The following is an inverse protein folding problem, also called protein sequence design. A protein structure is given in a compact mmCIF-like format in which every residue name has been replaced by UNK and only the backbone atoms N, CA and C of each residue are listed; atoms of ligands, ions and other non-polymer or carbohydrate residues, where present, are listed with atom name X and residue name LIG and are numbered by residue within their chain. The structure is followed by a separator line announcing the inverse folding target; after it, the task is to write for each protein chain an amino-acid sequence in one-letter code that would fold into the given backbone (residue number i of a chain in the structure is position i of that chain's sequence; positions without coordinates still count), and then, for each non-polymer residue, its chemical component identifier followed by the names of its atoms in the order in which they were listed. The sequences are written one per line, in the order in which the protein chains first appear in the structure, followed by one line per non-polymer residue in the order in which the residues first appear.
data_IF_648327310182
#
_entry.id   IF_648327310182
#
_cell.length_a   1.000
_cell.length_b   1.000
_cell.length_c   1.000
_cell.angle_alpha   90.00
_cell.angle_beta   90.00
_cell.angle_gamma   90.00
#
_symmetry.space_group_name_H-M   'P 1'
#
loop_
_entity.id
_entity.type
_entity.pdbx_description
1 polymer ?
#
# COMPACT_ATOMS: atom_id res chain seq x y z
N UNK A 1 16.76 -46.84 21.65
CA UNK A 1 17.57 -45.70 20.29
C UNK A 1 16.39 -45.36 19.35
N UNK A 2 15.74 -46.77 19.25
CA UNK A 2 14.64 -46.46 18.28
C UNK A 2 13.43 -46.01 18.52
N UNK A 3 13.35 -45.88 19.77
CA UNK A 3 11.92 -44.68 20.43
C UNK A 3 12.16 -43.08 20.00
N UNK A 4 13.82 -42.99 20.44
CA UNK A 4 14.58 -41.33 20.13
C UNK A 4 14.11 -40.93 18.98
N UNK A 5 14.33 -41.62 17.53
CA UNK A 5 14.07 -41.44 16.19
C UNK A 5 12.80 -41.16 15.77
N UNK A 6 11.87 -41.87 16.77
CA UNK A 6 10.20 -41.65 16.33
C UNK A 6 9.80 -40.25 17.13
N UNK A 7 10.86 -40.00 18.09
CA UNK A 7 10.44 -38.69 19.00
C UNK A 7 11.00 -37.42 17.87
N UNK A 8 12.02 -37.35 17.57
CA UNK A 8 12.74 -36.93 16.70
C UNK A 8 11.38 -36.06 15.52
N UNK A 9 11.53 -37.39 14.75
CA UNK A 9 11.06 -37.64 13.33
C UNK A 9 9.79 -36.84 14.23
N UNK A 10 8.71 -37.01 14.59
CA UNK A 10 7.37 -36.38 15.80
C UNK A 10 7.56 -34.93 15.67
N UNK A 11 8.50 -34.44 16.31
CA UNK A 11 8.92 -33.32 16.44
C UNK A 11 9.18 -32.79 15.11
N UNK A 12 10.12 -33.05 14.48
CA UNK A 12 9.98 -32.20 13.07
C UNK A 12 8.75 -32.10 12.14
N UNK A 13 7.93 -33.19 12.66
CA UNK A 13 6.57 -32.63 11.52
C UNK A 13 5.45 -31.99 12.47
N UNK A 14 5.55 -31.42 13.76
CA UNK A 14 5.15 -30.71 14.43
C UNK A 14 5.78 -29.54 13.83
N UNK A 15 6.85 -29.45 14.01
CA UNK A 15 7.96 -27.96 13.32
C UNK A 15 7.15 -27.45 12.06
N UNK A 16 7.14 -28.45 10.76
CA UNK A 16 6.69 -28.01 9.40
C UNK A 16 5.32 -27.45 9.58
N UNK A 17 4.44 -27.92 10.53
CA UNK A 17 3.05 -28.04 10.36
C UNK A 17 2.95 -26.69 11.25
N UNK A 18 3.61 -26.05 12.17
CA UNK A 18 3.93 -24.80 13.07
C UNK A 18 3.80 -23.99 11.67
N UNK A 19 5.30 -23.66 10.92
CA UNK A 19 5.76 -23.33 10.12
C UNK A 19 5.07 -23.04 9.03
N UNK A 20 4.20 -23.82 8.75
CA UNK A 20 3.18 -23.58 7.58
C UNK A 20 1.90 -22.85 8.38
N UNK A 21 1.17 -23.33 9.63
CA UNK A 21 0.28 -22.34 10.11
C UNK A 21 1.04 -20.93 10.01
N UNK A 22 1.98 -20.71 10.72
CA UNK A 22 2.45 -19.26 10.74
C UNK A 22 2.56 -18.47 9.55
N UNK A 23 3.09 -19.01 8.31
CA UNK A 23 3.24 -18.60 6.85
C UNK A 23 1.68 -18.24 6.22
N UNK A 24 0.72 -19.03 6.80
CA UNK A 24 -0.39 -18.79 6.02
C UNK A 24 -1.12 -17.55 6.75
N UNK A 25 -0.64 -17.62 8.35
CA UNK A 25 -1.64 -16.64 9.12
C UNK A 25 -0.92 -14.90 8.63
N UNK A 26 0.55 -15.34 8.18
CA UNK A 26 1.66 -13.92 7.80
C UNK A 26 1.04 -13.57 6.59
N UNK A 27 0.40 -14.50 5.89
CA UNK A 27 -0.09 -14.50 4.50
C UNK A 27 -1.48 -13.74 4.00
N UNK A 28 -2.28 -14.51 5.42
CA UNK A 28 -3.93 -14.09 5.76
C UNK A 28 -4.01 -12.60 5.94
N UNK A 29 -3.02 -12.17 6.36
CA UNK A 29 -3.01 -10.68 7.05
C UNK A 29 -3.39 -9.88 5.46
N UNK A 30 -4.39 -9.13 5.57
CA UNK A 30 -5.10 -8.52 5.00
C UNK A 30 -3.61 -7.62 5.34
N UNK A 31 -2.88 -7.12 4.13
CA UNK A 31 -1.96 -6.10 4.08
C UNK A 31 -1.90 -5.03 5.10
N UNK A 32 -1.47 -4.83 5.99
CA UNK A 32 -1.53 -3.94 7.29
C UNK A 32 -0.55 -2.27 6.91
N UNK A 33 -0.49 -2.97 5.27
CA UNK A 33 -0.23 -1.67 4.35
C UNK A 33 -1.28 -1.58 3.77
N UNK A 34 -2.57 -0.43 4.36
CA UNK A 34 -3.08 1.27 3.50
C UNK A 34 -1.56 1.63 3.60
N UNK A 35 -0.98 1.79 2.37
CA UNK A 35 -0.03 3.05 2.20
C UNK A 35 -0.95 4.24 2.62
N UNK A 36 -0.71 4.66 3.74
CA UNK A 36 -1.49 6.07 3.74
C UNK A 36 -1.61 6.60 2.64
N UNK A 37 -3.13 6.66 1.81
CA UNK A 37 -3.30 7.12 0.31
C UNK A 37 -2.23 8.32 0.39
N UNK A 38 -1.31 8.01 -0.68
CA UNK A 38 -0.27 8.72 -1.04
C UNK A 38 -1.25 9.66 -1.77
N UNK A 39 -2.05 10.81 -1.16
CA UNK A 39 -2.62 11.59 -2.32
C UNK A 39 -2.30 11.84 -3.27
N UNK A 40 -2.32 11.50 -4.14
CA UNK A 40 -1.30 11.25 -5.42
C UNK A 40 -1.07 12.72 -5.71
N UNK A 41 0.11 12.34 -5.41
CA UNK A 41 0.99 13.56 -5.56
C UNK A 41 0.83 14.10 -7.19
N UNK A 42 -0.19 15.36 -6.97
CA UNK A 42 -0.39 15.88 -8.16
C UNK A 42 1.00 16.17 -8.88
N UNK A 43 1.37 15.35 -9.54
CA UNK A 43 2.28 15.70 -10.87
C UNK A 43 1.78 16.64 -11.61
N UNK A 44 1.38 17.76 -11.60
CA UNK A 44 0.91 18.25 -12.44
C UNK A 44 1.89 18.61 -13.64
N UNK A 45 1.30 17.89 -14.77
CA UNK A 45 1.98 17.63 -16.14
C UNK A 45 1.59 19.03 -16.66
N UNK A 46 3.08 19.20 -16.88
CA UNK A 46 3.39 20.75 -17.75
C UNK A 46 1.78 21.13 -18.41
N UNK A 47 0.50 21.26 -18.35
CA UNK A 47 -0.52 21.47 -19.65
C UNK A 47 -1.80 20.80 -18.74
N UNK A 48 -1.98 20.44 -17.99
CA UNK A 48 -3.07 19.72 -17.43
C UNK A 48 -3.89 20.84 -16.83
N UNK A 49 -5.17 20.87 -17.09
CA UNK A 49 -6.51 21.57 -16.37
C UNK A 49 -5.91 22.01 -14.70
N UNK A 50 -5.71 23.19 -14.39
CA UNK A 50 -6.02 22.96 -12.74
C UNK A 50 -7.55 24.00 -12.66
N UNK A 51 -7.91 23.45 -11.11
CA UNK A 51 -8.71 24.00 -10.47
C UNK A 51 -8.20 24.57 -9.25
N UNK A 52 -8.34 25.46 -9.55
CA UNK A 52 -7.65 26.25 -7.58
C UNK A 52 -9.22 27.67 -7.52
N UNK A 53 -8.89 27.97 -6.02
CA UNK A 53 -9.93 28.73 -5.47
C UNK A 53 -8.90 30.11 -5.10
N UNK A 54 -9.35 31.04 -5.47
CA UNK A 54 -8.66 32.31 -4.57
C UNK A 54 -9.18 32.72 -4.02
N UNK A 55 -8.30 34.24 -3.28
CA UNK A 55 -8.34 34.60 -1.90
C UNK A 55 -9.78 34.86 -1.25
N UNK A 56 -10.68 35.30 -2.85
CA UNK A 56 -12.09 35.36 -2.34
C UNK A 56 -13.01 34.82 -2.19
N UNK A 57 -12.67 32.88 -2.27
CA UNK A 57 -13.05 31.74 -2.56
C UNK A 57 -13.61 31.44 -4.06
N UNK A 58 -13.64 31.84 -4.96
CA UNK A 58 -13.98 31.64 -6.03
C UNK A 58 -13.21 30.72 -7.00
N UNK A 59 -13.81 29.77 -7.59
CA UNK A 59 -13.01 28.79 -8.48
C UNK A 59 -12.85 29.57 -9.25
N UNK A 60 -11.86 29.29 -9.94
CA UNK A 60 -10.84 29.49 -11.45
C UNK A 60 -9.96 28.32 -11.81
N UNK A 61 -10.04 28.33 -13.03
CA UNK A 61 -9.70 27.05 -13.87
C UNK A 61 -8.17 28.02 -14.57
N UNK A 62 -7.79 26.57 -15.53
CA UNK A 62 -6.38 27.31 -16.76
C UNK A 62 -7.40 27.80 -17.79
N UNK A 63 -8.64 27.85 -17.70
CA UNK A 63 -9.20 28.70 -19.19
C UNK A 63 -9.75 30.26 -18.47
N UNK A 64 -9.47 30.73 -17.47
CA UNK A 64 -9.11 31.92 -17.07
C UNK A 64 -8.05 32.80 -17.38
N UNK A 65 -6.53 31.79 -17.72
CA UNK A 65 -5.38 32.71 -17.85
C UNK A 65 -5.34 32.40 -19.07
N UNK A 66 -5.45 31.39 -20.12
CA UNK A 66 -5.33 31.15 -21.03
C UNK A 66 -5.23 32.71 -22.37
N UNK A 67 -4.12 33.07 -22.65
CA UNK A 67 -4.13 34.06 -23.00
C UNK A 67 -3.35 35.12 -22.70
N UNK A 68 -3.19 35.75 -21.12
CA UNK A 68 -2.94 36.25 -20.60
C UNK A 68 -1.37 35.74 -20.18
N UNK A 69 -0.69 36.52 -20.95
CA UNK A 69 1.06 36.38 -20.47
C UNK A 69 1.34 37.59 -19.64
N UNK A 70 2.33 37.15 -18.51
CA UNK A 70 2.33 38.16 -18.04
C UNK A 70 4.48 37.91 -17.36
#
# INVERSE_FOLDING_TARGET
MKHQRIAIAVLLILAVLAAEWIWLRLHDQPSLGSPLAAAPAHVTVPGDPFALTDHRGQAMSDREFRGRMV
#
